data_IF_956614238462
#
_entry.id   IF_956614238462
#
_cell.length_a   1.000
_cell.length_b   1.000
_cell.length_c   1.000
_cell.angle_alpha   90.00
_cell.angle_beta   90.00
_cell.angle_gamma   90.00
#
_symmetry.space_group_name_H-M   'P 1'
#
loop_
_entity.id
_entity.type
_entity.pdbx_description
1 polymer ?
#
# COMPACT_ATOMS: atom_id res chain seq x y z
N UNK A 1 -16.78 -19.48 -69.51
CA UNK A 1 -16.02 -17.69 -69.30
C UNK A 1 -16.51 -17.78 -67.60
N UNK A 2 -16.09 -16.61 -67.02
CA UNK A 2 -16.02 -16.04 -65.72
C UNK A 2 -16.84 -16.00 -65.51
N UNK A 3 -17.05 -16.17 -64.11
CA UNK A 3 -17.47 -15.09 -62.83
C UNK A 3 -16.77 -15.58 -61.47
N UNK A 4 -16.14 -14.61 -61.27
CA UNK A 4 -14.74 -14.44 -60.15
C UNK A 4 -16.13 -13.71 -59.22
N UNK A 5 -16.35 -14.46 -58.63
CA UNK A 5 -16.63 -13.53 -57.16
C UNK A 5 -16.11 -12.73 -56.48
N UNK A 6 -16.46 -11.66 -55.94
CA UNK A 6 -15.19 -10.63 -55.17
C UNK A 6 -15.53 -10.51 -53.97
N UNK A 7 -14.82 -10.01 -53.17
CA UNK A 7 -14.39 -9.98 -51.59
C UNK A 7 -16.27 -9.51 -50.76
N UNK A 8 -15.14 -10.40 -49.77
CA UNK A 8 -15.97 -9.98 -48.23
C UNK A 8 -14.71 -9.89 -47.40
N UNK A 9 -13.72 -8.69 -47.58
CA UNK A 9 -12.61 -8.43 -46.65
C UNK A 9 -13.63 -8.56 -45.32
N UNK A 10 -13.23 -9.27 -44.69
CA UNK A 10 -13.42 -8.75 -43.17
C UNK A 10 -12.46 -7.87 -42.40
N UNK A 11 -13.14 -7.03 -42.24
CA UNK A 11 -12.60 -5.66 -41.60
C UNK A 11 -12.66 -5.90 -39.83
N UNK A 12 -11.98 -6.62 -39.26
CA UNK A 12 -11.53 -6.88 -38.22
C UNK A 12 -11.35 -5.76 -36.95
N UNK A 13 -11.92 -4.90 -36.97
CA UNK A 13 -11.79 -4.14 -36.38
C UNK A 13 -11.94 -4.45 -34.53
N UNK A 14 -10.54 -4.49 -34.32
CA UNK A 14 -10.19 -4.94 -33.05
C UNK A 14 -11.31 -4.20 -31.64
N UNK A 15 -12.05 -4.65 -31.59
CA UNK A 15 -13.12 -3.78 -30.68
C UNK A 15 -12.54 -3.34 -29.81
N UNK A 16 -12.48 -2.13 -28.80
CA UNK A 16 -11.88 -2.02 -27.40
C UNK A 16 -12.15 -3.01 -26.67
N UNK A 17 -11.58 -3.39 -26.11
CA UNK A 17 -11.88 -4.43 -24.91
C UNK A 17 -13.15 -3.47 -24.01
N UNK A 18 -14.18 -4.16 -23.68
CA UNK A 18 -15.57 -3.79 -22.87
C UNK A 18 -14.61 -3.30 -21.61
N UNK A 19 -15.00 -1.57 -21.22
CA UNK A 19 -14.36 -1.18 -20.18
C UNK A 19 -15.25 -1.41 -18.82
N UNK A 20 -14.55 -2.17 -18.30
CA UNK A 20 -14.97 -2.66 -16.94
C UNK A 20 -15.16 -2.23 -15.80
N UNK A 21 -16.39 -1.90 -15.38
CA UNK A 21 -16.76 -0.96 -14.07
C UNK A 21 -16.49 -1.91 -12.52
N UNK A 22 -15.88 -1.11 -11.94
CA UNK A 22 -15.77 -2.10 -10.84
C UNK A 22 -17.19 -2.09 -9.98
N UNK A 23 -17.55 -3.05 -9.30
CA UNK A 23 -18.71 -3.96 -8.62
C UNK A 23 -18.60 -2.77 -7.23
N UNK A 24 -17.51 -2.18 -6.74
CA UNK A 24 -17.73 -1.74 -5.29
C UNK A 24 -17.72 -0.22 -5.57
N UNK A 25 -17.49 0.49 -6.89
CA UNK A 25 -17.03 2.06 -7.09
C UNK A 25 -17.79 2.20 -8.08
N UNK A 26 -19.77 2.14 -8.14
CA UNK A 26 -20.66 2.32 -9.64
C UNK A 26 -21.36 3.38 -9.38
N UNK A 27 -21.42 4.12 -8.41
CA UNK A 27 -22.40 5.33 -7.98
C UNK A 27 -22.94 6.09 -8.93
N UNK A 28 -24.41 6.19 -9.43
CA UNK A 28 -25.00 7.31 -10.28
C UNK A 28 -24.22 8.78 -9.89
N UNK A 29 -24.72 9.01 -8.74
CA UNK A 29 -24.00 10.41 -8.27
C UNK A 29 -22.81 10.86 -7.65
N UNK A 30 -21.93 9.79 -8.77
CA UNK A 30 -20.54 9.92 -9.05
C UNK A 30 -20.34 11.58 -9.57
N UNK A 31 -19.24 12.10 -9.34
CA UNK A 31 -19.01 13.55 -9.78
C UNK A 31 -17.32 13.37 -10.58
N UNK A 32 -16.90 12.08 -10.52
CA UNK A 32 -15.67 11.93 -11.30
C UNK A 32 -15.20 10.19 -11.52
N UNK A 33 -14.80 10.32 -12.77
CA UNK A 33 -14.64 8.84 -13.15
C UNK A 33 -12.99 8.54 -12.92
N UNK A 34 -12.39 7.74 -11.49
CA UNK A 34 -10.84 6.96 -11.81
C UNK A 34 -10.76 6.19 -12.68
N UNK A 35 -9.64 5.58 -13.85
CA UNK A 35 -9.50 4.53 -14.36
C UNK A 35 -8.16 3.83 -14.00
N UNK A 36 -8.30 2.77 -13.71
CA UNK A 36 -6.79 2.20 -13.17
C UNK A 36 -6.12 1.86 -14.55
N UNK A 37 -4.70 1.54 -14.73
CA UNK A 37 -3.62 1.19 -15.37
C UNK A 37 -4.35 -0.28 -16.19
N UNK A 38 -4.99 -0.99 -15.34
CA UNK A 38 -5.72 -2.24 -16.39
C UNK A 38 -6.79 -2.19 -16.69
N UNK A 39 -7.46 -0.71 -16.85
CA UNK A 39 -8.39 -0.32 -17.85
C UNK A 39 -9.89 -0.49 -16.86
N UNK A 40 -10.05 -0.48 -15.79
CA UNK A 40 -10.87 -0.72 -14.60
C UNK A 40 -11.50 0.54 -14.26
N UNK A 41 -13.33 1.33 -14.60
CA UNK A 41 -13.73 2.16 -14.28
C UNK A 41 -13.98 2.61 -12.77
N UNK A 42 -13.68 3.54 -12.22
CA UNK A 42 -14.25 3.94 -10.71
C UNK A 42 -15.38 5.40 -10.56
N UNK A 43 -16.41 5.18 -10.34
CA UNK A 43 -17.18 5.87 -10.30
C UNK A 43 -17.28 6.56 -8.99
N UNK A 44 -16.84 7.47 -9.01
CA UNK A 44 -16.57 7.97 -7.59
C UNK A 44 -16.48 9.30 -6.85
N UNK A 45 -16.78 9.70 -5.81
CA UNK A 45 -17.14 11.18 -5.44
C UNK A 45 -15.62 12.16 -5.01
N UNK A 46 -15.13 13.30 -5.33
CA UNK A 46 -14.55 14.26 -5.42
C UNK A 46 -14.34 14.43 -3.57
N UNK A 47 -15.43 14.93 -3.36
CA UNK A 47 -15.66 15.12 -1.76
C UNK A 47 -15.03 14.04 -1.18
N UNK A 48 -15.48 12.82 -0.84
CA UNK A 48 -14.91 11.49 0.05
C UNK A 48 -12.97 11.73 -1.02
N UNK A 49 -12.46 11.97 -1.46
CA UNK A 49 -10.93 11.27 -1.66
C UNK A 49 -10.11 12.58 -1.44
N UNK A 50 -11.15 13.66 -1.84
CA UNK A 50 -9.97 14.92 -1.03
C UNK A 50 -10.29 15.17 0.37
N UNK A 51 -11.13 14.59 1.21
CA UNK A 51 -11.33 14.37 2.80
C UNK A 51 -10.03 13.81 2.93
N UNK A 52 -9.94 12.66 2.29
CA UNK A 52 -9.34 11.56 2.82
C UNK A 52 -7.88 11.86 1.69
N UNK A 53 -7.40 12.67 1.16
CA UNK A 53 -6.54 12.56 0.63
C UNK A 53 -5.78 14.32 0.35
N UNK A 54 -5.14 14.83 0.29
CA UNK A 54 -4.41 16.23 -0.11
C UNK A 54 -4.08 15.82 -1.26
N UNK A 55 -3.51 14.66 -1.57
CA UNK A 55 -2.80 14.52 -3.33
C UNK A 55 -4.03 14.16 -4.28
N UNK A 56 -5.56 13.75 -3.57
CA UNK A 56 -6.14 13.23 -4.45
C UNK A 56 -7.25 15.26 -4.49
N UNK A 57 -7.35 16.13 -3.42
CA UNK A 57 -7.51 17.34 -3.61
C UNK A 57 -6.68 18.12 -4.71
N UNK A 58 -5.66 18.14 -4.72
CA UNK A 58 -4.78 18.58 -5.47
C UNK A 58 -5.02 18.28 -6.70
N UNK A 59 -5.24 16.81 -6.98
CA UNK A 59 -4.94 16.33 -8.28
C UNK A 59 -6.53 16.78 -9.20
N UNK A 60 -7.41 16.89 -8.72
CA UNK A 60 -8.86 17.93 -8.79
C UNK A 60 -9.15 18.48 -9.19
N UNK A 61 -7.80 19.92 -8.15
CA UNK A 61 -7.96 20.95 -8.29
C UNK A 61 -7.65 21.30 -9.86
N UNK A 62 -6.31 20.51 -10.07
CA UNK A 62 -5.43 20.71 -11.54
C UNK A 62 -5.73 19.87 -12.71
N UNK A 63 -6.70 19.22 -12.59
CA UNK A 63 -7.37 18.64 -13.64
C UNK A 63 -8.49 18.70 -14.06
N UNK A 64 -9.58 19.66 -13.66
CA UNK A 64 -11.14 19.45 -13.92
C UNK A 64 -11.26 20.57 -14.74
N UNK A 65 -10.44 20.97 -15.38
CA UNK A 65 -10.92 22.44 -15.88
C UNK A 65 -11.79 22.51 -17.29
N UNK A 66 -12.48 21.88 -17.34
CA UNK A 66 -13.04 21.49 -18.52
C UNK A 66 -14.72 20.78 -18.30
N UNK A 67 -16.00 21.63 -19.50
CA UNK A 67 -17.12 21.74 -19.28
C UNK A 67 -17.86 20.25 -19.16
N UNK A 68 -16.66 19.12 -18.74
CA UNK A 68 -16.88 17.55 -18.87
C UNK A 68 -17.81 17.72 -17.65
N UNK A 69 -19.22 16.94 -17.51
CA UNK A 69 -19.86 16.54 -16.71
C UNK A 69 -19.37 15.70 -15.43
N UNK A 70 -18.59 14.71 -15.96
CA UNK A 70 -18.01 14.11 -15.46
C UNK A 70 -16.35 13.95 -15.91
N UNK A 71 -15.34 14.50 -15.14
CA UNK A 71 -14.22 14.31 -15.77
C UNK A 71 -13.28 12.97 -15.49
N UNK A 72 -12.82 12.49 -16.36
CA UNK A 72 -11.88 11.11 -16.00
C UNK A 72 -10.39 11.31 -15.99
N UNK A 73 -9.78 10.34 -15.34
CA UNK A 73 -9.11 10.64 -14.92
C UNK A 73 -7.87 9.08 -14.90
N UNK A 74 -6.78 8.89 -15.75
CA UNK A 74 -6.20 7.65 -15.86
C UNK A 74 -5.13 7.79 -14.63
N UNK A 75 -5.18 6.84 -13.68
CA UNK A 75 -3.83 6.01 -12.68
C UNK A 75 -3.44 5.11 -12.96
N UNK A 76 -2.28 4.61 -12.28
CA UNK A 76 -0.91 4.27 -12.49
C UNK A 76 -0.93 2.65 -11.86
N UNK A 77 -1.78 2.62 -11.04
CA UNK A 77 -2.56 1.29 -9.89
C UNK A 77 -3.41 0.68 -10.70
N UNK A 78 -3.60 -0.57 -10.11
CA UNK A 78 -4.38 -1.90 -10.59
C UNK A 78 -5.54 -1.52 -10.38
N UNK A 79 -6.29 -2.13 -10.65
CA UNK A 79 -8.26 -2.06 -10.36
C UNK A 79 -7.83 -2.74 -9.18
N UNK A 80 -7.25 -3.46 -8.29
CA UNK A 80 -6.78 -4.10 -7.01
C UNK A 80 -6.61 -3.08 -6.06
N UNK A 81 -5.25 -2.33 -6.20
CA UNK A 81 -4.81 -1.15 -5.57
C UNK A 81 -5.64 -0.76 -5.00
N UNK A 82 -6.39 0.48 -6.11
CA UNK A 82 -7.51 1.65 -6.43
C UNK A 82 -8.64 0.56 -5.53
N UNK A 83 -9.04 -0.33 -5.40
CA UNK A 83 -10.19 -0.96 -4.72
C UNK A 83 -10.09 -0.65 -3.29
N UNK A 84 -8.94 -1.22 -2.58
CA UNK A 84 -8.59 -1.02 -1.33
C UNK A 84 -8.22 0.48 -0.78
N UNK A 85 -7.21 1.32 -1.97
CA UNK A 85 -7.43 2.29 -1.45
C UNK A 85 -8.38 3.40 -1.57
N UNK A 86 -9.70 2.94 -1.83
CA UNK A 86 -10.64 3.91 -2.27
C UNK A 86 -11.38 2.95 -1.36
N UNK A 87 -11.51 1.97 -0.60
CA UNK A 87 -11.97 1.59 0.33
C UNK A 87 -11.79 2.37 1.85
N UNK A 88 -10.43 2.68 1.93
CA UNK A 88 -9.88 3.86 2.93
C UNK A 88 -10.69 5.33 2.91
N UNK A 89 -10.82 5.97 1.99
CA UNK A 89 -11.20 6.86 1.48
C UNK A 89 -12.55 7.09 1.66
N UNK A 90 -13.67 6.30 1.73
CA UNK A 90 -15.06 6.49 1.91
C UNK A 90 -15.22 5.84 3.60
N UNK A 91 -16.79 6.65 4.02
CA UNK A 91 -16.82 6.68 5.43
C UNK A 91 -17.21 4.68 5.40
N UNK A 92 -16.95 4.00 5.38
CA UNK A 92 -16.77 2.64 5.26
C UNK A 92 -15.80 1.56 6.89
N UNK A 93 -16.69 0.17 7.65
CA UNK A 93 -15.84 -0.44 8.16
C UNK A 93 -15.06 -0.96 7.06
N UNK A 94 -13.39 -0.94 7.85
CA UNK A 94 -12.10 -1.79 6.87
C UNK A 94 -12.03 -2.92 7.89
N UNK A 95 -12.23 -4.43 7.38
CA UNK A 95 -11.81 -4.94 8.12
C UNK A 95 -10.38 -5.00 8.58
N UNK A 96 -9.69 -6.00 9.66
CA UNK A 96 -8.64 -6.01 10.22
C UNK A 96 -7.45 -6.38 8.56
N UNK A 97 -6.87 -5.31 8.25
CA UNK A 97 -5.89 -6.26 7.51
C UNK A 97 -4.74 -6.95 7.85
N UNK A 98 -4.49 -8.02 7.03
CA UNK A 98 -4.02 -9.43 7.66
C UNK A 98 -2.81 -8.86 6.77
N UNK A 99 -1.47 -8.81 7.17
CA UNK A 99 -0.19 -8.14 6.20
C UNK A 99 0.17 -9.09 5.29
N UNK A 100 1.25 -8.86 4.46
CA UNK A 100 1.94 -10.09 3.90
C UNK A 100 2.77 -9.31 2.59
N UNK A 101 3.99 -9.41 2.99
CA UNK A 101 4.97 -8.81 2.48
C UNK A 101 4.82 -8.53 0.72
N UNK A 102 4.16 -9.96 0.01
CA UNK A 102 4.01 -9.97 -1.52
C UNK A 102 3.33 -9.34 -1.82
N UNK A 103 2.01 -9.04 -1.23
CA UNK A 103 0.55 -8.70 -1.59
C UNK A 103 0.76 -7.40 -1.26
N UNK A 104 0.97 -6.67 -0.19
CA UNK A 104 0.87 -5.57 0.11
C UNK A 104 2.00 -4.45 -0.34
N UNK A 105 3.29 -4.72 -0.71
CA UNK A 105 4.26 -4.10 -1.24
C UNK A 105 3.53 -2.61 -2.02
N UNK A 106 2.95 -2.80 -3.08
CA UNK A 106 2.43 -2.24 -3.98
C UNK A 106 1.34 -1.04 -3.51
N UNK A 107 0.63 -2.17 -2.41
CA UNK A 107 -0.67 -1.35 -1.34
C UNK A 107 -0.03 -0.09 -0.90
N UNK A 108 1.21 -0.55 0.02
CA UNK A 108 1.90 0.58 0.84
C UNK A 108 2.25 1.47 0.33
N UNK A 109 2.93 1.47 -0.96
CA UNK A 109 3.41 2.48 -2.20
C UNK A 109 2.09 3.24 -2.74
N UNK A 110 0.92 2.97 -3.12
CA UNK A 110 0.13 4.03 -3.13
C UNK A 110 0.08 4.62 -1.69
N UNK A 111 -0.51 4.17 -0.55
CA UNK A 111 -0.72 4.56 0.84
C UNK A 111 0.19 5.91 0.66
N UNK A 112 1.52 5.77 0.42
CA UNK A 112 2.01 6.84 0.46
C UNK A 112 2.38 7.46 -0.45
N UNK A 113 2.01 7.44 -2.04
CA UNK A 113 1.60 8.21 -3.05
C UNK A 113 0.28 9.21 -2.87
N UNK A 114 -1.10 8.31 -2.56
CA UNK A 114 -2.24 9.08 -2.63
C UNK A 114 -2.07 9.85 -0.92
N UNK A 115 -1.58 9.55 -0.25
CA UNK A 115 -1.23 9.90 1.44
C UNK A 115 -2.55 10.21 1.76
N UNK A 116 -2.58 8.91 2.40
CA UNK A 116 -3.95 8.72 2.77
C UNK A 116 -4.08 7.69 4.37
N UNK A 117 -4.55 8.95 5.35
CA UNK A 117 -4.22 8.50 7.20
C UNK A 117 -5.25 7.63 7.32
N UNK A 118 -5.74 7.28 6.80
CA UNK A 118 -6.89 6.31 7.26
C UNK A 118 -6.36 4.83 7.07
N UNK A 119 -5.64 4.80 6.06
CA UNK A 119 -5.02 3.32 5.59
C UNK A 119 -3.56 3.59 6.63
N UNK A 120 -2.85 4.33 6.88
CA UNK A 120 -1.83 4.25 7.43
C UNK A 120 -1.83 3.85 9.23
N UNK A 121 -3.26 4.05 9.55
CA UNK A 121 -3.67 4.24 10.81
C UNK A 121 -4.06 2.90 10.98
N UNK A 122 -4.83 2.06 9.93
CA UNK A 122 -5.37 1.11 9.90
C UNK A 122 -4.32 0.11 9.89
N UNK A 123 -2.93 0.04 9.09
CA UNK A 123 -2.22 -0.36 8.95
C UNK A 123 -1.35 -0.58 10.44
N UNK A 124 -0.95 0.31 11.18
CA UNK A 124 -0.69 0.90 12.59
C UNK A 124 -1.55 -0.21 13.30
N UNK A 125 -2.52 -0.45 13.19
CA UNK A 125 -3.42 -0.69 14.32
C UNK A 125 -3.36 -2.26 14.54
N UNK A 126 -3.42 -2.83 13.00
CA UNK A 126 -3.43 -4.49 12.82
C UNK A 126 -2.05 -4.83 12.98
N UNK A 127 -1.10 -4.42 13.10
CA UNK A 127 0.43 -4.87 13.20
C UNK A 127 0.27 -4.73 14.69
N UNK A 128 0.15 -3.32 15.15
CA UNK A 128 0.06 -3.40 16.62
C UNK A 128 -1.10 -4.41 17.52
N UNK A 129 -1.59 -4.94 16.61
CA UNK A 129 -2.70 -6.37 16.90
C UNK A 129 -1.74 -7.29 17.55
N UNK A 130 -0.67 -7.62 16.43
CA UNK A 130 0.28 -8.89 16.11
C UNK A 130 0.98 -8.72 17.66
N UNK A 131 1.67 -7.85 18.58
CA UNK A 131 2.42 -7.43 19.46
C UNK A 131 2.00 -8.09 20.88
N UNK A 132 0.45 -7.59 20.75
CA UNK A 132 -0.39 -7.91 21.94
C UNK A 132 -0.29 -9.12 23.35
N UNK A 133 0.07 -8.91 24.36
CA UNK A 133 0.75 -10.24 25.46
C UNK A 133 1.98 -10.17 25.09
N UNK A 134 2.76 -9.28 24.16
CA UNK A 134 3.96 -9.41 24.50
C UNK A 134 4.85 -8.65 25.67
N UNK A 135 4.58 -9.33 27.13
CA UNK A 135 5.53 -8.49 27.86
C UNK A 135 6.76 -8.55 27.55
N UNK A 136 7.74 -7.88 26.50
CA UNK A 136 8.62 -8.21 26.48
C UNK A 136 9.67 -7.23 27.19
N UNK A 137 10.56 -7.72 28.18
CA UNK A 137 11.50 -8.43 27.90
C UNK A 137 11.28 -9.76 28.95
N UNK A 138 10.35 -9.73 29.52
CA UNK A 138 9.53 -10.76 31.06
C UNK A 138 9.14 -11.82 30.59
N UNK A 139 8.49 -11.91 29.54
CA UNK A 139 7.61 -12.68 28.83
C UNK A 139 7.97 -13.13 27.54
N UNK A 140 8.77 -13.67 27.10
CA UNK A 140 9.08 -14.35 25.34
C UNK A 140 7.94 -15.30 25.79
N UNK A 141 7.51 -16.07 24.99
CA UNK A 141 6.42 -16.87 24.58
C UNK A 141 6.50 -17.28 23.55
N UNK A 142 5.93 -18.92 23.19
CA UNK A 142 5.94 -18.80 21.43
C UNK A 142 4.74 -18.50 20.67
N UNK A 143 3.94 -17.57 21.58
CA UNK A 143 2.93 -16.96 21.00
C UNK A 143 3.43 -15.46 20.28
N UNK A 144 4.59 -15.08 21.08
CA UNK A 144 5.52 -14.14 20.07
C UNK A 144 5.59 -13.55 19.03
N UNK A 145 5.52 -12.92 18.51
CA UNK A 145 5.73 -12.57 16.95
C UNK A 145 7.04 -13.26 16.42
N UNK A 146 7.56 -13.99 15.31
CA UNK A 146 8.60 -14.38 14.33
C UNK A 146 9.16 -12.79 13.53
N UNK A 147 10.36 -13.64 13.12
CA UNK A 147 10.97 -12.20 12.59
C UNK A 147 10.30 -11.79 11.62
N UNK A 148 9.57 -12.72 10.62
CA UNK A 148 8.79 -11.76 9.48
C UNK A 148 7.95 -10.46 10.39
N UNK A 149 7.12 -11.29 10.99
CA UNK A 149 5.72 -10.10 11.45
C UNK A 149 6.95 -8.81 12.09
N UNK A 150 7.26 -8.53 12.97
CA UNK A 150 8.80 -7.87 13.61
C UNK A 150 9.13 -7.37 12.47
N UNK A 151 9.49 -7.76 11.70
CA UNK A 151 10.07 -7.40 10.19
C UNK A 151 9.22 -6.54 9.54
N UNK A 152 8.05 -6.72 9.14
CA UNK A 152 7.07 -5.87 8.29
C UNK A 152 6.61 -4.89 9.42
N UNK A 153 6.53 -5.23 10.79
CA UNK A 153 6.01 -3.66 11.19
C UNK A 153 6.71 -3.03 11.14
N UNK A 154 8.17 -3.45 12.01
CA UNK A 154 9.58 -2.35 11.93
C UNK A 154 9.74 -1.53 10.56
N UNK A 155 9.50 -2.22 8.79
CA UNK A 155 9.66 -1.64 8.10
C UNK A 155 8.56 -0.49 7.84
N UNK A 156 6.74 -0.91 8.22
CA UNK A 156 5.91 -0.37 7.37
C UNK A 156 6.02 1.11 8.70
N UNK A 157 6.34 0.65 9.53
CA UNK A 157 6.98 1.73 10.71
C UNK A 157 7.37 2.85 10.48
N UNK A 158 9.21 2.21 10.23
CA UNK A 158 10.33 3.26 9.35
C UNK A 158 9.88 3.89 8.41
N UNK A 159 8.72 3.34 7.31
CA UNK A 159 8.08 3.83 6.26
C UNK A 159 7.35 4.94 6.60
N UNK A 160 6.56 5.01 7.64
CA UNK A 160 5.93 5.88 8.07
C UNK A 160 5.79 6.66 9.15
N UNK A 161 7.13 6.76 9.95
CA UNK A 161 7.86 7.42 11.07
C UNK A 161 6.53 7.22 12.36
N UNK A 162 6.74 5.43 12.12
CA UNK A 162 5.40 5.11 13.75
C UNK A 162 6.50 4.85 14.93
N UNK A 163 6.95 5.83 16.05
CA UNK A 163 8.19 5.64 16.44
C UNK A 163 7.81 4.32 17.65
N UNK A 164 6.30 4.43 18.15
CA UNK A 164 5.89 3.38 18.68
C UNK A 164 5.74 1.92 18.58
N UNK A 165 5.29 1.97 17.33
CA UNK A 165 5.38 1.02 16.32
C UNK A 165 6.97 0.14 15.89
N UNK A 166 7.75 1.16 15.97
CA UNK A 166 8.82 0.76 15.29
C UNK A 166 9.75 -0.08 17.17
N UNK A 167 9.45 0.44 18.07
CA UNK A 167 10.11 0.40 19.34
C UNK A 167 9.40 -0.88 19.76
N UNK A 168 8.56 -1.12 19.32
CA UNK A 168 7.77 -2.50 19.51
C UNK A 168 8.15 -3.80 18.63
N UNK A 169 8.60 -3.31 17.55
CA UNK A 169 8.45 -4.19 16.60
C UNK A 169 10.17 -4.58 16.70
N UNK A 170 10.74 -3.69 16.93
CA UNK A 170 12.16 -3.94 17.52
C UNK A 170 13.30 -5.14 17.61
N UNK A 171 12.73 -5.28 19.06
CA UNK A 171 13.44 -6.13 19.70
C UNK A 171 13.10 -7.89 19.33
N UNK A 172 11.79 -8.24 18.88
CA UNK A 172 11.67 -9.00 18.39
C UNK A 172 12.48 -9.42 16.99
N UNK A 173 12.88 -8.13 16.24
CA UNK A 173 13.57 -8.45 15.14
C UNK A 173 14.86 -8.75 15.57
N UNK A 174 15.65 -8.22 16.85
CA UNK A 174 16.83 -8.78 17.26
C UNK A 174 17.22 -10.17 17.75
N UNK A 175 16.02 -10.15 18.86
CA UNK A 175 16.14 -11.88 19.21
C UNK A 175 16.26 -12.42 18.07
N UNK A 176 15.41 -12.93 17.07
CA UNK A 176 15.42 -13.73 16.14
C UNK A 176 16.54 -13.98 15.36
N UNK A 177 16.91 -12.59 14.97
CA UNK A 177 18.45 -12.59 13.83
C UNK A 177 19.40 -13.20 14.92
N UNK A 178 19.39 -12.29 16.15
CA UNK A 178 20.27 -13.50 17.01
C UNK A 178 20.44 -15.60 16.82
N UNK A 179 19.33 -15.80 16.40
CA UNK A 179 18.85 -16.83 16.51
C UNK A 179 19.17 -17.52 14.64
N UNK A 180 18.76 -16.57 13.89
CA UNK A 180 19.14 -16.71 12.44
C UNK A 180 20.85 -16.36 12.16
N UNK A 181 21.48 -17.58 11.63
CA UNK A 181 22.86 -17.40 10.80
C UNK A 181 22.36 -16.47 9.95
N UNK A 182 23.09 -15.10 10.05
CA UNK A 182 23.12 -14.22 8.67
C UNK A 182 22.69 -14.93 7.66
N UNK A 183 20.96 -14.64 7.16
CA UNK A 183 20.67 -15.15 5.53
C UNK A 183 20.83 -13.83 5.22
N UNK A 184 20.92 -14.22 3.47
CA UNK A 184 21.44 -13.27 2.70
C UNK A 184 20.93 -11.71 2.10
N UNK A 185 19.62 -12.14 2.68
CA UNK A 185 18.51 -11.27 2.50
C UNK A 185 18.19 -10.12 3.62
N UNK A 186 18.64 -10.53 4.80
CA UNK A 186 19.34 -9.30 6.01
C UNK A 186 20.44 -8.27 5.85
N UNK A 187 21.21 -8.93 4.91
CA UNK A 187 22.50 -8.35 4.64
C UNK A 187 22.50 -8.01 3.39
N UNK A 188 21.82 -7.84 2.31
CA UNK A 188 21.62 -7.46 0.99
C UNK A 188 20.30 -6.08 1.87
N UNK A 189 19.59 -5.69 2.92
CA UNK A 189 18.91 -5.03 3.31
C UNK A 189 19.41 -4.05 4.10
N UNK A 190 20.45 -4.60 4.91
CA UNK A 190 21.57 -3.46 5.49
C UNK A 190 22.80 -3.14 4.39
N UNK A 191 22.50 -3.70 3.33
CA UNK A 191 23.66 -3.07 2.31
C UNK A 191 23.35 -1.05 1.74
N UNK A 192 24.35 -1.15 1.74
CA UNK A 192 24.85 0.52 0.62
C UNK A 192 23.62 0.21 -0.32
N UNK A 193 23.53 -0.76 -1.50
CA UNK A 193 22.80 -1.60 -2.59
C UNK A 193 21.16 -1.65 -2.68
N UNK A 194 20.74 -1.26 -1.06
CA UNK A 194 19.47 -1.11 -1.34
C UNK A 194 18.65 -0.02 -1.51
N UNK A 195 17.78 0.79 -2.74
CA UNK A 195 17.50 1.81 -3.24
C UNK A 195 16.62 2.48 -1.79
N UNK A 196 16.17 2.19 -0.70
CA UNK A 196 15.65 2.28 0.50
C UNK A 196 15.96 2.29 1.55
N UNK A 197 17.74 1.87 1.54
CA UNK A 197 18.51 0.83 3.01
C UNK A 197 18.07 2.25 4.10
N UNK A 198 18.14 1.64 5.24
CA UNK A 198 18.61 2.49 6.56
C UNK A 198 19.47 3.44 5.94
N UNK A 199 18.91 4.83 6.49
CA UNK A 199 19.89 5.98 6.26
C UNK A 199 21.26 5.74 7.16
N UNK A 200 22.70 6.38 6.90
CA UNK A 200 24.02 6.20 7.63
C UNK A 200 23.56 6.70 9.58
N UNK A 201 22.81 7.72 9.70
CA UNK A 201 22.36 7.72 11.00
C UNK A 201 21.27 6.21 11.85
N UNK A 202 20.65 5.98 10.85
CA UNK A 202 20.16 4.79 11.07
C UNK A 202 20.70 3.62 11.45
N UNK A 203 21.56 2.92 11.24
CA UNK A 203 22.61 2.53 10.76
C UNK A 203 23.25 2.61 12.50
N UNK A 204 23.76 3.67 12.65
CA UNK A 204 24.38 4.50 13.78
C UNK A 204 24.01 4.32 14.76
N UNK A 205 22.19 4.63 14.94
CA UNK A 205 21.88 4.21 16.04
C UNK A 205 21.50 2.56 16.03
N UNK A 206 21.53 1.63 15.72
CA UNK A 206 21.06 0.64 15.13
C UNK A 206 22.93 0.44 16.58
N UNK A 207 23.45 0.41 15.58
CA UNK A 207 24.73 -0.01 16.80
C UNK A 207 24.90 0.83 18.04
N UNK A 208 24.43 2.01 17.75
CA UNK A 208 24.78 2.97 19.20
C UNK A 208 23.78 2.88 20.42
N UNK A 209 22.66 2.38 19.94
CA UNK A 209 21.92 1.60 21.18
C UNK A 209 22.31 0.61 22.10
N UNK A 210 23.09 1.16 23.03
CA UNK A 210 23.21 0.38 23.99
C UNK A 210 21.96 0.71 25.18
N UNK A 211 21.68 -0.24 25.69
CA UNK A 211 20.65 0.17 26.84
C UNK A 211 21.68 0.06 28.10
N UNK A 212 21.62 1.30 28.35
CA UNK A 212 22.32 2.33 29.89
C UNK A 212 21.91 0.78 30.78
N UNK A 213 22.36 -0.04 31.52
CA UNK A 213 21.99 -0.99 32.56
C UNK A 213 21.38 -0.31 33.50
N UNK A 214 20.37 -0.05 34.10
CA UNK A 214 19.63 0.99 35.32
C UNK A 214 20.43 0.34 36.37
N UNK A 215 21.08 0.58 37.36
CA UNK A 215 21.20 0.44 38.25
C UNK A 215 20.11 0.55 39.56
#
# INVERSE_FOLDING_TARGET
MAKRGNKASQDNATAAPALRLSPNFQSSSADIELRSKDGVRFLVHKANLSTASTVFADMFESSTSGDQERPSIELEESAEILERLLGYCYPRVNPVWNFEVEDDREFVRAIDKYHVPRAIEAGQTSLQLRFRGTDWPRRWTNSSPGFQTAFIAFSFASHFGLEELAALAFPHLLYDAGHLSFNSDVKWMLSADCPDGLSSTDKLRLVSWSPRPFL
#
